data_IF_871237224274
#
_entry.id   IF_871237224274
#
_cell.length_a   1.000
_cell.length_b   1.000
_cell.length_c   1.000
_cell.angle_alpha   90.00
_cell.angle_beta   90.00
_cell.angle_gamma   90.00
#
_symmetry.space_group_name_H-M   'P 1'
#
loop_
_entity.id
_entity.type
_entity.pdbx_description
1 polymer ?
#
# COMPACT_ATOMS: atom_id res chain seq x y z
N UNK A 1 -18.77 14.97 3.94
CA UNK A 1 -17.60 14.09 4.37
C UNK A 1 -18.18 12.72 3.78
N UNK A 2 -17.17 11.94 3.11
CA UNK A 2 -17.58 10.26 2.70
C UNK A 2 -17.43 9.74 3.20
N UNK A 3 -18.53 9.04 4.68
CA UNK A 3 -17.28 8.08 5.64
C UNK A 3 -17.18 6.39 5.19
N UNK A 4 -17.74 6.49 3.93
CA UNK A 4 -16.88 4.99 2.75
C UNK A 4 -15.79 5.59 2.66
N UNK A 5 -15.39 6.84 2.43
CA UNK A 5 -13.55 6.68 1.59
C UNK A 5 -12.50 6.96 2.50
N UNK A 6 -13.16 8.14 3.95
CA UNK A 6 -12.67 7.91 4.95
C UNK A 6 -12.40 6.71 5.80
N UNK A 7 -13.30 5.89 5.76
CA UNK A 7 -13.24 4.35 6.50
C UNK A 7 -12.48 3.13 5.46
N UNK A 8 -12.34 3.65 4.36
CA UNK A 8 -11.54 3.05 3.51
C UNK A 8 -10.32 3.65 3.43
N UNK A 9 -9.91 4.63 2.77
CA UNK A 9 -8.57 5.28 3.74
C UNK A 9 -7.90 4.80 5.20
N UNK A 10 -8.78 4.98 6.21
CA UNK A 10 -7.99 4.42 7.62
C UNK A 10 -7.82 3.36 7.26
N UNK A 11 -8.57 2.39 7.27
CA UNK A 11 -8.22 0.92 6.71
C UNK A 11 -7.35 0.93 5.62
N UNK A 12 -6.91 0.99 5.03
CA UNK A 12 -5.61 0.84 4.00
C UNK A 12 -4.77 1.30 4.43
N UNK A 13 -4.63 2.55 5.48
CA UNK A 13 -3.52 3.21 5.76
C UNK A 13 -2.82 2.21 7.42
N UNK A 14 -4.09 1.64 8.17
CA UNK A 14 -3.75 0.59 8.97
C UNK A 14 -3.23 -0.75 9.02
N UNK A 15 -3.18 -0.71 7.64
CA UNK A 15 -2.67 -2.12 6.68
C UNK A 15 -1.27 -2.26 6.32
N UNK A 16 -1.16 -0.36 5.81
CA UNK A 16 0.23 0.05 5.40
C UNK A 16 1.10 0.08 6.38
N UNK A 17 0.62 0.35 7.34
CA UNK A 17 1.13 -0.03 9.11
C UNK A 17 1.92 -0.99 9.19
N UNK A 18 1.11 -2.06 9.05
CA UNK A 18 1.39 -3.37 9.45
C UNK A 18 2.43 -4.19 8.57
N UNK A 19 2.39 -3.39 7.28
CA UNK A 19 3.32 -3.76 6.43
C UNK A 19 4.98 -3.03 6.68
N UNK A 20 4.81 -1.75 7.00
CA UNK A 20 5.51 -0.38 7.21
C UNK A 20 6.90 -1.23 8.76
N UNK A 21 5.96 -2.16 9.84
CA UNK A 21 6.21 -2.78 10.88
C UNK A 21 7.53 -3.28 10.51
N UNK A 22 7.52 -4.38 9.27
CA UNK A 22 8.12 -5.17 8.62
C UNK A 22 9.85 -4.51 7.87
N UNK A 23 9.13 -3.88 7.14
CA UNK A 23 9.77 -2.96 6.23
C UNK A 23 10.70 -1.95 6.28
N UNK A 24 10.79 -1.91 7.47
CA UNK A 24 11.32 -0.13 8.24
C UNK A 24 12.71 -1.08 8.43
N UNK A 25 13.23 -2.64 8.80
CA UNK A 25 14.00 -3.05 8.68
C UNK A 25 14.85 -3.13 7.84
N UNK A 26 14.89 -2.86 6.06
CA UNK A 26 15.22 -2.68 5.57
C UNK A 26 16.13 -1.31 5.43
N UNK A 27 15.56 0.09 6.21
CA UNK A 27 16.19 1.03 6.37
C UNK A 27 17.77 0.88 7.03
N UNK A 28 18.58 1.52 6.50
CA UNK A 28 19.96 1.23 7.11
C UNK A 28 21.26 1.52 6.52
N UNK A 29 21.31 0.24 5.48
CA UNK A 29 22.44 0.29 4.39
C UNK A 29 21.95 0.44 2.52
N UNK A 30 22.19 1.65 1.96
CA UNK A 30 21.67 1.88 1.15
C UNK A 30 22.88 0.94 0.11
N UNK A 31 24.08 0.38 0.45
CA UNK A 31 25.01 -0.18 -0.62
C UNK A 31 25.25 -1.66 0.47
N UNK A 32 24.99 -2.46 -0.26
CA UNK A 32 25.64 -3.99 0.14
C UNK A 32 24.21 -4.92 0.57
N UNK A 33 24.08 -6.12 0.45
CA UNK A 33 23.03 -6.62 0.92
C UNK A 33 22.48 -6.87 2.64
N UNK A 34 21.42 -6.83 2.88
CA UNK A 34 20.62 -7.05 4.01
C UNK A 34 21.36 -7.91 4.77
N UNK A 35 21.34 -7.86 6.12
CA UNK A 35 21.60 -9.03 6.99
C UNK A 35 20.72 -10.02 6.44
N UNK A 36 20.77 -11.35 6.62
CA UNK A 36 20.31 -12.70 6.52
C UNK A 36 19.13 -12.83 7.32
N UNK A 37 19.08 -12.59 8.75
CA UNK A 37 17.69 -12.21 9.52
C UNK A 37 17.26 -11.08 8.95
N UNK A 38 16.93 -10.01 8.66
CA UNK A 38 16.01 -8.89 8.06
C UNK A 38 15.59 -9.74 6.97
N UNK A 39 16.40 -10.48 5.76
CA UNK A 39 15.97 -10.95 4.75
C UNK A 39 14.51 -12.07 5.31
N UNK A 40 15.00 -12.70 6.23
CA UNK A 40 14.23 -14.00 6.63
C UNK A 40 13.32 -13.07 7.11
N UNK A 41 13.28 -12.47 8.30
CA UNK A 41 11.72 -11.60 8.78
C UNK A 41 10.77 -11.17 7.60
N UNK A 42 11.50 -10.28 6.58
CA UNK A 42 10.54 -9.82 5.53
C UNK A 42 10.25 -10.52 4.87
N UNK A 43 11.02 -11.46 4.35
CA UNK A 43 10.59 -12.74 3.81
C UNK A 43 9.36 -13.59 4.00
N UNK A 44 9.64 -13.86 5.38
CA UNK A 44 8.83 -15.14 6.19
C UNK A 44 7.40 -14.04 6.25
N UNK A 45 7.21 -12.68 6.38
CA UNK A 45 6.04 -12.13 6.18
C UNK A 45 5.27 -12.15 5.08
N UNK A 46 5.66 -11.74 4.00
CA UNK A 46 5.55 -11.85 2.39
C UNK A 46 4.51 -12.99 2.03
N UNK A 47 5.69 -13.96 2.49
CA UNK A 47 5.67 -15.39 2.39
C UNK A 47 3.81 -15.75 3.10
N UNK A 48 3.95 -15.55 3.93
CA UNK A 48 2.28 -15.61 4.99
C UNK A 48 1.40 -15.05 4.32
N UNK A 49 2.13 -13.28 4.28
CA UNK A 49 0.70 -12.63 3.42
C UNK A 49 0.17 -13.07 1.84
N UNK A 50 1.17 -13.61 1.05
CA UNK A 50 0.90 -13.37 -0.16
C UNK A 50 0.43 -15.16 -0.13
N UNK A 51 0.67 -16.00 0.54
CA UNK A 51 0.20 -17.47 0.52
C UNK A 51 -0.92 -18.11 1.82
N UNK A 52 -0.29 -17.37 3.07
CA UNK A 52 -1.57 -18.45 3.51
C UNK A 52 -2.58 -17.15 3.86
N UNK A 53 -2.61 -15.72 4.19
CA UNK A 53 -3.68 -15.02 4.45
C UNK A 53 -4.70 -14.74 3.22
N UNK A 54 -5.15 -15.76 2.80
CA UNK A 54 -6.52 -15.85 2.07
C UNK A 54 -7.08 -16.14 2.93
N UNK A 55 -8.35 -15.51 3.18
CA UNK A 55 -9.09 -14.06 2.65
C UNK A 55 -8.81 -12.47 3.15
N UNK A 56 -7.75 -12.71 3.15
CA UNK A 56 -7.59 -11.06 3.84
C UNK A 56 -6.91 -10.60 2.75
N UNK A 57 -5.91 -10.87 1.59
CA UNK A 57 -5.52 -10.28 0.72
C UNK A 57 -6.69 -9.79 -0.05
N UNK A 58 -7.93 -10.75 -0.50
CA UNK A 58 -9.08 -10.61 -1.36
C UNK A 58 -10.08 -9.47 -0.53
N UNK A 59 -9.68 -9.08 0.92
CA UNK A 59 -10.58 -7.74 1.93
C UNK A 59 -9.50 -6.85 1.47
N UNK A 60 -8.53 -6.87 1.17
CA UNK A 60 -7.50 -5.31 1.23
C UNK A 60 -8.04 -4.72 -0.46
N UNK A 61 -8.00 -5.28 -1.68
CA UNK A 61 -8.01 -5.25 -2.85
C UNK A 61 -9.79 -5.40 -3.00
N UNK A 62 -10.46 -5.34 -2.20
CA UNK A 62 -11.97 -4.75 -2.80
C UNK A 62 -12.59 -3.51 -1.43
N UNK A 63 -11.33 -3.57 -0.76
CA UNK A 63 -11.88 -1.95 0.09
C UNK A 63 -10.53 -1.22 -0.79
N UNK A 64 -10.04 -1.63 -1.67
CA UNK A 64 -9.45 -0.62 -2.81
C UNK A 64 -10.28 -0.10 -4.19
N UNK A 65 -10.67 -0.88 -3.94
CA UNK A 65 -11.76 -0.93 -5.36
C UNK A 65 -13.28 0.03 -5.40
N UNK A 66 -13.79 -0.59 -3.83
CA UNK A 66 -14.73 0.43 -2.87
C UNK A 66 -14.34 1.93 -2.38
N UNK A 67 -13.40 2.25 -2.41
CA UNK A 67 -12.88 3.35 -2.36
C UNK A 67 -12.64 3.75 -3.63
N UNK A 68 -12.64 3.46 -4.85
CA UNK A 68 -12.28 4.33 -5.81
C UNK A 68 -13.65 4.25 -6.39
N UNK A 69 -14.87 3.20 -6.52
CA UNK A 69 -15.58 3.50 -6.98
C UNK A 69 -16.64 4.23 -6.18
N UNK A 70 -16.66 4.53 -5.01
CA UNK A 70 -17.12 5.47 -4.15
C UNK A 70 -16.67 7.29 -4.61
N UNK A 71 -15.07 7.14 -4.90
CA UNK A 71 -14.75 8.94 -5.37
C UNK A 71 -15.21 8.98 -6.83
N UNK A 72 -15.26 7.88 -7.67
CA UNK A 72 -15.78 7.76 -8.84
C UNK A 72 -17.41 8.14 -8.89
N UNK A 73 -17.66 7.65 -7.99
CA UNK A 73 -19.27 7.73 -7.88
C UNK A 73 -19.58 9.14 -7.58
N UNK A 74 -18.82 10.13 -6.55
CA UNK A 74 -19.02 11.36 -6.25
C UNK A 74 -19.11 12.65 -7.17
N UNK A 75 -17.61 11.84 -7.91
CA UNK A 75 -16.95 13.22 -9.57
C UNK A 75 -18.24 13.09 -10.21
N UNK A 76 -18.90 11.87 -10.68
CA UNK A 76 -20.14 12.14 -11.53
C UNK A 76 -21.51 12.13 -11.05
N UNK A 77 -21.84 12.13 -9.75
CA UNK A 77 -22.78 12.89 -8.78
C UNK A 77 -22.83 14.15 -9.74
N UNK A 78 -21.42 14.99 -9.41
CA UNK A 78 -21.43 16.49 -9.35
C UNK A 78 -21.68 17.28 -7.81
N UNK A 79 -20.43 16.37 -6.81
CA UNK A 79 -20.56 16.72 -5.70
C UNK A 79 -20.10 18.10 -5.19
N UNK A 80 -20.75 18.72 -4.31
CA UNK A 80 -20.55 19.82 -3.80
C UNK A 80 -19.12 21.23 -3.80
N UNK A 81 -17.92 19.97 -3.91
CA UNK A 81 -16.45 20.28 -3.71
C UNK A 81 -15.88 19.79 -5.27
N UNK A 82 -16.07 19.92 -6.18
CA UNK A 82 -15.98 19.21 -7.61
C UNK A 82 -14.10 18.68 -7.53
N UNK A 83 -13.45 20.10 -7.00
CA UNK A 83 -11.71 19.54 -6.98
C UNK A 83 -11.72 18.73 -5.88
N UNK A 84 -12.11 18.33 -4.84
CA UNK A 84 -11.81 17.45 -3.81
C UNK A 84 -12.14 16.36 -4.36
N UNK A 85 -12.73 15.74 -4.85
CA UNK A 85 -13.34 14.53 -5.83
C UNK A 85 -12.03 13.94 -6.60
N UNK A 86 -11.58 15.16 -7.61
CA UNK A 86 -10.46 14.61 -8.60
C UNK A 86 -8.98 14.69 -7.64
N UNK A 87 -8.82 15.85 -6.81
CA UNK A 87 -8.12 15.34 -5.75
C UNK A 87 -7.40 14.05 -5.18
N UNK A 88 -8.37 13.84 -5.10
CA UNK A 88 -9.09 12.22 -3.76
C UNK A 88 -8.82 11.01 -4.81
N UNK A 89 -9.23 10.91 -5.70
CA UNK A 89 -9.00 10.26 -7.13
C UNK A 89 -7.27 10.65 -7.29
N UNK A 90 -6.70 11.08 -7.50
CA UNK A 90 -5.37 11.49 -7.45
C UNK A 90 -4.00 11.00 -6.38
N UNK A 91 -4.89 11.16 -5.18
CA UNK A 91 -4.13 10.26 -3.99
C UNK A 91 -4.37 8.80 -4.06
N UNK A 92 -6.07 8.77 -4.37
CA UNK A 92 -6.08 7.32 -4.41
C UNK A 92 -5.46 6.16 -5.73
N UNK A 93 -5.32 6.71 -6.57
CA UNK A 93 -5.36 6.01 -8.25
C UNK A 93 -4.02 5.84 -7.84
N UNK A 94 -2.80 6.16 -7.83
CA UNK A 94 -1.62 5.97 -8.46
C UNK A 94 -1.19 4.70 -7.25
N UNK A 95 -1.53 5.05 -5.89
CA UNK A 95 -1.32 3.71 -4.96
C UNK A 95 -1.63 2.71 -5.10
N UNK A 96 -3.15 2.65 -5.62
CA UNK A 96 -3.28 1.61 -6.09
C UNK A 96 -3.19 0.69 -6.83
N UNK A 97 -2.87 0.95 -8.33
CA UNK A 97 -2.31 1.37 -9.53
C UNK A 97 -0.29 0.59 -8.78
N UNK A 98 0.25 1.06 -8.25
CA UNK A 98 1.34 1.12 -7.72
C UNK A 98 1.56 -0.52 -6.71
N UNK A 99 1.02 -0.67 -5.79
CA UNK A 99 0.29 -2.02 -5.51
C UNK A 99 0.25 -3.12 -6.02
N UNK A 100 -0.62 -3.00 -6.96
CA UNK A 100 -1.38 -3.94 -8.20
C UNK A 100 0.11 -4.24 -9.35
N UNK A 101 0.77 -3.54 -9.38
CA UNK A 101 1.68 -3.67 -10.69
C UNK A 101 2.98 -4.04 -10.30
N UNK A 102 3.47 -3.20 -8.98
CA UNK A 102 4.73 -3.72 -8.38
C UNK A 102 4.73 -4.23 -7.37
N UNK A 103 4.28 -3.85 -6.08
CA UNK A 103 4.16 -4.50 -4.48
C UNK A 103 3.88 -5.27 -4.39
N UNK A 104 2.78 -5.89 -5.20
CA UNK A 104 2.24 -7.26 -5.01
C UNK A 104 3.26 -8.23 -5.60
N UNK A 105 3.41 -8.17 -7.29
CA UNK A 105 4.50 -9.10 -7.79
C UNK A 105 5.54 -9.28 -6.73
N UNK A 106 6.06 -7.91 -6.40
CA UNK A 106 7.96 -8.16 -5.40
C UNK A 106 7.56 -8.82 -4.33
N UNK A 107 6.54 -8.38 -3.57
CA UNK A 107 6.51 -9.72 -2.46
C UNK A 107 6.11 -10.88 -2.67
N UNK A 108 5.43 -11.23 -3.68
CA UNK A 108 5.20 -12.72 -4.22
C UNK A 108 6.92 -12.96 -4.21
N UNK A 109 7.41 -12.43 -5.24
CA UNK A 109 8.97 -13.27 -5.60
C UNK A 109 9.98 -12.78 -4.02
N UNK A 110 9.60 -12.03 -3.11
CA UNK A 110 10.53 -11.91 -2.14
C UNK A 110 10.17 -12.83 -0.79
N UNK A 111 8.59 -12.79 -0.80
CA UNK A 111 8.30 -14.31 -0.23
C UNK A 111 8.61 -15.89 -0.52
N UNK A 112 8.78 -15.37 -2.16
CA UNK A 112 9.28 -17.06 -2.18
C UNK A 112 11.04 -17.59 -2.45
N UNK A 113 11.43 -16.50 -1.38
CA UNK A 113 13.16 -16.32 -1.55
C UNK A 113 14.01 -16.79 -3.16
N UNK A 114 13.30 -17.12 -3.77
CA UNK A 114 14.20 -17.45 -4.63
C UNK A 114 15.36 -16.39 -5.87
N UNK A 115 15.31 -15.55 -5.43
CA UNK A 115 16.43 -14.52 -5.72
C UNK A 115 17.68 -14.68 -5.20
N UNK A 116 18.83 -13.74 -5.67
CA UNK A 116 20.23 -14.21 -5.01
C UNK A 116 20.25 -12.70 -3.34
N UNK A 117 20.72 -12.85 -1.94
CA UNK A 117 20.58 -12.06 -1.68
C UNK A 117 20.38 -10.68 -1.78
N UNK A 118 21.17 -10.11 -3.01
CA UNK A 118 21.64 -8.87 -3.45
C UNK A 118 20.16 -8.32 -3.91
N UNK A 119 19.67 -9.47 -5.05
CA UNK A 119 17.92 -8.88 -5.70
C UNK A 119 16.67 -9.02 -4.56
N UNK A 120 16.89 -9.88 -3.47
CA UNK A 120 16.23 -9.77 -2.47
C UNK A 120 15.89 -8.55 -1.45
N UNK A 121 17.49 -7.89 -1.41
CA UNK A 121 17.64 -6.68 -0.94
C UNK A 121 17.14 -5.50 -1.42
N UNK A 122 17.47 -5.54 -2.88
CA UNK A 122 16.66 -4.61 -4.10
C UNK A 122 15.35 -4.45 -3.65
N UNK A 123 14.41 -5.91 -3.51
CA UNK A 123 13.16 -5.59 -3.44
C UNK A 123 12.85 -5.58 -2.15
N UNK A 124 12.96 -5.78 -1.39
CA UNK A 124 13.25 -5.12 0.08
C UNK A 124 12.98 -3.42 0.03
N UNK A 125 13.54 -3.00 -0.22
CA UNK A 125 13.99 -1.45 -0.35
C UNK A 125 12.55 -0.97 -1.54
N UNK A 126 12.52 -1.76 -2.24
CA UNK A 126 11.72 -0.94 -3.20
C UNK A 126 10.54 -1.15 -2.68
N UNK A 127 10.31 -2.03 -2.25
CA UNK A 127 8.52 -2.57 -1.71
C UNK A 127 8.49 -1.18 -0.31
N UNK A 128 9.51 -1.19 -0.01
CA UNK A 128 9.70 -0.28 1.28
C UNK A 128 9.37 1.31 1.06
N UNK A 129 10.04 1.96 -0.42
CA UNK A 129 9.65 2.67 -0.68
C UNK A 129 8.15 3.01 -1.25
N UNK A 130 7.95 1.89 -2.15
CA UNK A 130 6.46 1.82 -2.83
C UNK A 130 5.68 2.54 -1.27
N UNK A 131 5.40 1.42 -0.35
CA UNK A 131 4.64 1.35 1.19
C UNK A 131 4.93 3.09 1.51
N UNK A 132 5.96 3.61 1.89
CA UNK A 132 6.17 4.89 2.07
C UNK A 132 5.26 6.05 1.01
N UNK A 133 5.25 5.94 0.04
CA UNK A 133 5.06 6.81 -1.11
C UNK A 133 2.74 6.19 -1.04
N UNK A 134 2.81 5.24 -0.47
CA UNK A 134 0.94 4.79 -0.31
C UNK A 134 0.90 5.42 0.83
N UNK A 135 1.51 5.36 1.80
CA UNK A 135 1.22 5.71 2.97
C UNK A 135 1.16 7.21 3.26
N UNK A 136 2.32 8.20 2.46
CA UNK A 136 1.77 9.60 2.93
C UNK A 136 0.43 10.02 1.45
N UNK A 137 0.63 8.96 0.56
CA UNK A 137 -0.65 9.54 -0.34
C UNK A 137 -2.10 9.39 0.27
N UNK A 138 -2.10 8.09 1.29
CA UNK A 138 -3.03 7.89 1.93
C UNK A 138 -3.73 8.65 2.83
N UNK A 139 -2.67 9.18 3.52
CA UNK A 139 -2.52 9.65 4.39
C UNK A 139 -2.88 11.79 4.26
N UNK A 140 -2.63 11.64 3.16
CA UNK A 140 -2.99 13.18 2.25
C UNK A 140 -4.42 12.74 2.20
N UNK A 141 -5.10 11.84 1.29
CA UNK A 141 -6.27 11.57 0.96
C UNK A 141 -7.48 11.40 2.24
N UNK A 142 -6.36 11.40 3.73
CA UNK A 142 -7.57 11.16 5.12
C UNK A 142 -7.67 12.54 5.56
N UNK A 143 -6.83 12.85 4.88
CA UNK A 143 -6.31 14.64 5.42
C UNK A 143 -7.40 15.40 4.48
N UNK A 144 -7.61 15.04 3.20
CA UNK A 144 -8.36 16.43 2.71
C UNK A 144 -10.25 15.88 2.57
N UNK A 145 -10.13 14.28 2.96
CA UNK A 145 -11.93 14.25 3.27
C UNK A 145 -12.27 14.37 4.67
N UNK A 146 -11.14 14.33 5.63
CA UNK A 146 -11.79 15.20 6.96
C UNK A 146 -11.50 16.54 6.82
N UNK A 147 -11.17 17.29 6.43
CA UNK A 147 -10.43 19.24 6.11
C UNK A 147 -11.72 19.49 5.64
N UNK A 148 -11.79 18.82 4.03
CA UNK A 148 -12.57 19.80 2.97
C UNK A 148 -13.93 19.15 2.68
N UNK A 149 -14.74 17.78 2.86
CA UNK A 149 -15.52 17.44 2.68
C UNK A 149 -16.50 17.54 3.92
#
# INVERSE_FOLDING_TARGET
MNAFVTAGAGFLLAVLWFDLMFDVQAIGRREGDLPEPVLTSIAGYYARVTTAARPMNRLIAAVMLVTLGVIVAEIARGGRQPWAGWLSLGLALPPILLAAARTVPNAVRLGTRSDPPARQSRLARSILSDHLLCAGAIAALLAVQLGFE
#
